data_IF_728878133920
#
_entry.id   IF_728878133920
#
_cell.length_a   1.000
_cell.length_b   1.000
_cell.length_c   1.000
_cell.angle_alpha   90.00
_cell.angle_beta   90.00
_cell.angle_gamma   90.00
#
_symmetry.space_group_name_H-M   'P 1'
#
loop_
_entity.id
_entity.type
_entity.pdbx_description
1 polymer ?
#
# COMPACT_ATOMS: atom_id res chain seq x y z
N UNK A 1 -21.20 -31.63 -13.96
CA UNK A 1 -22.41 -30.62 -13.23
C UNK A 1 -21.68 -29.53 -13.04
N UNK A 2 -22.45 -28.10 -13.78
CA UNK A 2 -21.84 -26.96 -13.15
C UNK A 2 -22.44 -26.39 -11.55
N UNK A 3 -22.03 -26.58 -10.89
CA UNK A 3 -23.00 -25.39 -9.84
C UNK A 3 -22.55 -23.89 -10.08
N UNK A 4 -23.18 -23.13 -10.68
CA UNK A 4 -23.14 -21.87 -11.22
C UNK A 4 -22.87 -21.54 -9.61
N UNK A 5 -22.05 -20.66 -8.73
CA UNK A 5 -22.80 -20.11 -7.74
C UNK A 5 -23.24 -18.81 -8.33
N UNK A 6 -24.47 -18.92 -7.37
CA UNK A 6 -25.39 -17.62 -7.61
C UNK A 6 -24.54 -16.02 -7.33
N UNK A 7 -24.17 -15.71 -7.99
CA UNK A 7 -23.64 -14.23 -7.30
C UNK A 7 -24.79 -13.60 -7.28
N UNK A 8 -25.38 -12.88 -6.27
CA UNK A 8 -26.18 -12.11 -6.02
C UNK A 8 -26.10 -10.96 -6.77
N UNK A 9 -26.96 -10.58 -7.85
CA UNK A 9 -26.97 -9.53 -8.56
C UNK A 9 -27.77 -8.11 -7.75
N UNK A 10 -27.05 -7.84 -6.35
CA UNK A 10 -27.92 -6.52 -6.20
C UNK A 10 -27.29 -5.40 -6.97
N UNK A 11 -28.15 -4.88 -7.53
CA UNK A 11 -27.99 -3.66 -8.60
C UNK A 11 -27.95 -2.71 -7.30
N UNK A 12 -27.63 -2.12 -7.72
CA UNK A 12 -28.06 -0.48 -6.96
C UNK A 12 -29.23 0.13 -7.24
N UNK A 13 -29.77 0.62 -6.67
CA UNK A 13 -31.05 0.89 -6.50
C UNK A 13 -31.29 2.15 -7.95
N UNK A 14 -32.58 2.29 -8.56
CA UNK A 14 -32.49 2.81 -10.29
C UNK A 14 -32.29 4.50 -9.72
N UNK A 15 -32.61 5.44 -8.29
CA UNK A 15 -32.00 6.45 -8.23
C UNK A 15 -30.61 6.70 -7.75
N UNK A 16 -29.77 5.55 -7.86
CA UNK A 16 -28.32 5.48 -7.65
C UNK A 16 -27.60 5.15 -8.75
N UNK A 17 -27.90 4.76 -9.81
CA UNK A 17 -27.82 4.46 -11.57
C UNK A 17 -27.29 5.38 -11.65
N UNK A 18 -26.58 6.62 -11.19
CA UNK A 18 -25.93 8.03 -11.96
C UNK A 18 -24.58 7.56 -11.48
N UNK A 19 -23.79 8.18 -12.64
CA UNK A 19 -22.70 8.85 -12.25
C UNK A 19 -21.54 7.65 -12.28
N UNK A 20 -20.80 7.01 -11.41
CA UNK A 20 -19.63 6.34 -10.93
C UNK A 20 -20.46 4.38 -10.80
N UNK A 21 -22.38 4.83 -10.20
CA UNK A 21 -22.82 3.45 -10.39
C UNK A 21 -23.77 2.95 -11.63
N UNK A 22 -23.50 3.85 -12.39
CA UNK A 22 -24.16 3.43 -14.14
C UNK A 22 -23.52 2.34 -14.91
N UNK A 23 -24.35 1.57 -15.79
CA UNK A 23 -23.96 0.41 -16.39
C UNK A 23 -22.76 0.39 -16.99
N UNK A 24 -21.59 -0.08 -16.76
CA UNK A 24 -20.34 -0.02 -17.79
C UNK A 24 -19.52 1.88 -17.13
N UNK A 25 -20.06 2.28 -16.43
CA UNK A 25 -19.06 3.57 -15.94
C UNK A 25 -17.45 3.67 -15.85
N UNK A 26 -16.66 2.44 -15.71
CA UNK A 26 -15.42 1.89 -15.55
C UNK A 26 -15.39 0.86 -16.99
N UNK A 27 -15.05 1.36 -17.92
CA UNK A 27 -14.41 0.45 -19.45
C UNK A 27 -13.39 -0.11 -19.84
N UNK A 28 -12.43 1.00 -19.12
CA UNK A 28 -10.95 0.33 -19.29
C UNK A 28 -10.68 -1.27 -18.59
N UNK A 29 -9.99 -1.81 -19.73
CA UNK A 29 -9.49 -3.23 -19.51
C UNK A 29 -8.52 -3.19 -18.09
N UNK A 30 -7.70 -2.27 -17.83
CA UNK A 30 -6.95 -2.10 -16.79
C UNK A 30 -7.65 -1.70 -15.56
N UNK A 31 -8.54 -2.19 -15.17
CA UNK A 31 -9.64 -2.14 -14.13
C UNK A 31 -9.92 -3.67 -13.58
N UNK A 32 -8.96 -4.32 -14.34
CA UNK A 32 -9.01 -5.87 -13.93
C UNK A 32 -7.83 -6.26 -12.59
N UNK A 33 -8.83 -7.45 -12.25
CA UNK A 33 -7.90 -7.88 -10.71
C UNK A 33 -6.85 -8.51 -11.07
N UNK A 34 -6.65 -8.89 -12.28
CA UNK A 34 -4.81 -9.40 -12.41
C UNK A 34 -4.05 -8.24 -12.66
N UNK A 35 -4.34 -7.23 -13.06
CA UNK A 35 -3.42 -5.94 -13.60
C UNK A 35 -2.80 -5.56 -11.69
N UNK A 36 -4.18 -5.14 -10.93
CA UNK A 36 -3.95 -4.68 -9.58
C UNK A 36 -3.07 -5.69 -8.67
N UNK A 37 -3.30 -7.57 -8.65
CA UNK A 37 -2.15 -8.26 -8.37
C UNK A 37 -1.15 -7.74 -8.55
N UNK A 38 -1.05 -7.90 -9.89
CA UNK A 38 0.46 -7.82 -10.06
C UNK A 38 1.29 -6.26 -9.79
N UNK A 39 0.42 -5.19 -10.01
CA UNK A 39 0.95 -3.76 -9.19
C UNK A 39 0.86 -3.97 -7.81
N UNK A 40 -0.33 -4.56 -6.97
CA UNK A 40 0.26 -4.74 -5.56
C UNK A 40 1.27 -5.90 -5.15
N UNK A 41 1.59 -6.74 -6.09
CA UNK A 41 2.90 -7.67 -5.92
C UNK A 41 3.84 -7.09 -5.33
N UNK A 42 4.42 -5.97 -6.65
CA UNK A 42 5.18 -5.16 -6.98
C UNK A 42 5.68 -3.89 -5.90
N UNK A 43 4.43 -3.62 -5.16
CA UNK A 43 4.46 -2.34 -4.22
C UNK A 43 5.19 -3.00 -2.98
N UNK A 44 4.42 -4.45 -3.11
CA UNK A 44 4.80 -5.15 -2.08
C UNK A 44 6.03 -5.57 -1.75
N UNK A 45 7.03 -5.57 -2.52
CA UNK A 45 8.37 -5.69 -2.87
C UNK A 45 9.03 -4.53 -2.46
N UNK A 46 8.69 -3.56 -3.24
CA UNK A 46 9.39 -1.80 -3.43
C UNK A 46 9.22 -1.61 -1.58
N UNK A 47 8.07 -1.62 -1.22
CA UNK A 47 7.61 -1.35 0.17
C UNK A 47 8.48 -2.03 1.31
N UNK A 48 8.82 -3.29 0.59
CA UNK A 48 9.34 -4.07 1.88
C UNK A 48 10.94 -4.08 2.02
N UNK A 49 11.50 -3.66 0.78
CA UNK A 49 13.04 -3.13 0.92
C UNK A 49 13.43 -2.31 1.36
N UNK A 50 12.50 -0.86 0.67
CA UNK A 50 12.05 0.35 1.42
C UNK A 50 12.19 0.21 2.77
N UNK A 51 11.41 -0.35 3.37
CA UNK A 51 10.96 -0.51 5.03
C UNK A 51 12.55 -1.26 5.57
N UNK A 52 12.77 -2.75 5.11
CA UNK A 52 13.75 -2.79 5.86
C UNK A 52 15.00 -2.05 5.99
N UNK A 53 15.42 -1.44 4.81
CA UNK A 53 16.45 -0.81 5.07
C UNK A 53 16.40 0.76 5.59
N UNK A 54 15.35 0.97 5.92
CA UNK A 54 14.97 2.03 6.20
C UNK A 54 15.05 2.10 7.98
N UNK A 55 14.47 0.54 8.60
CA UNK A 55 14.94 0.30 9.85
C UNK A 55 16.37 0.06 9.94
N UNK A 56 16.93 -0.39 9.11
CA UNK A 56 18.15 -0.97 9.26
C UNK A 56 19.06 0.48 9.15
N UNK A 57 18.87 1.54 8.39
CA UNK A 57 19.04 2.79 8.62
C UNK A 57 18.94 3.36 10.18
N UNK A 58 17.83 3.30 10.71
CA UNK A 58 17.70 3.50 12.29
C UNK A 58 18.43 2.98 13.08
N UNK A 59 18.70 1.85 12.41
CA UNK A 59 19.34 1.21 13.62
C UNK A 59 20.89 1.64 13.43
N UNK A 60 21.67 1.51 12.35
CA UNK A 60 23.10 2.22 12.51
C UNK A 60 22.95 3.64 12.73
N UNK A 61 22.03 4.26 12.45
CA UNK A 61 22.17 5.87 13.22
C UNK A 61 21.94 5.93 15.02
N UNK A 62 20.85 4.90 15.62
CA UNK A 62 20.80 4.33 17.11
C UNK A 62 20.62 3.54 17.51
N UNK A 63 22.46 2.82 17.62
CA UNK A 63 22.91 1.63 17.44
C UNK A 63 22.41 1.00 19.00
N UNK A 64 21.42 0.13 18.97
CA UNK A 64 20.93 -0.70 20.06
C UNK A 64 22.43 -1.43 20.56
N UNK A 65 22.32 -2.03 21.87
CA UNK A 65 23.95 -2.40 22.25
C UNK A 65 23.88 -3.92 21.81
N UNK A 66 23.24 -4.85 21.08
CA UNK A 66 23.27 -5.40 20.59
C UNK A 66 23.44 -5.45 18.74
N UNK A 67 23.39 -4.30 18.67
CA UNK A 67 23.67 -4.53 16.61
C UNK A 67 25.18 -3.31 16.75
N UNK A 68 25.82 -3.71 15.75
CA UNK A 68 27.36 -3.11 15.01
C UNK A 68 27.24 -3.17 13.75
N UNK A 69 27.06 -1.91 13.08
CA UNK A 69 27.34 -1.98 11.84
C UNK A 69 28.97 -2.13 11.54
N UNK A 70 29.49 -2.72 10.09
CA UNK A 70 30.38 -2.66 10.08
C UNK A 70 31.20 -1.45 9.29
N UNK A 71 32.38 -1.05 9.33
CA UNK A 71 32.63 -0.03 9.09
C UNK A 71 33.56 -0.08 7.25
N UNK A 72 33.78 -1.49 6.98
CA UNK A 72 33.83 -1.95 5.86
C UNK A 72 32.80 -2.72 5.07
N UNK A 73 32.85 -2.72 3.71
CA UNK A 73 33.19 -1.98 2.75
C UNK A 73 32.34 -0.46 3.00
N UNK A 74 33.49 0.68 3.15
CA UNK A 74 32.91 1.89 3.37
C UNK A 74 31.53 2.15 2.38
N UNK A 75 31.54 1.75 1.24
CA UNK A 75 30.31 1.99 0.37
C UNK A 75 28.44 1.11 0.89
N UNK A 76 28.84 0.56 1.66
CA UNK A 76 27.73 -0.12 2.40
C UNK A 76 26.50 0.27 2.66
N UNK A 77 26.54 1.38 3.58
CA UNK A 77 25.80 2.21 3.81
C UNK A 77 25.20 3.18 2.82
N UNK A 78 26.21 3.70 1.58
CA UNK A 78 25.85 4.19 0.69
C UNK A 78 24.86 3.34 -0.42
N UNK A 79 25.55 1.94 -0.06
CA UNK A 79 23.76 0.82 -1.06
C UNK A 79 22.78 0.86 -0.42
N UNK A 80 22.55 0.64 0.52
CA UNK A 80 21.47 0.71 1.86
C UNK A 80 20.96 1.99 1.52
N UNK A 81 20.95 3.20 1.76
CA UNK A 81 20.36 4.64 0.88
C UNK A 81 19.61 4.23 -0.05
N UNK A 82 20.77 3.68 -1.26
CA UNK A 82 20.83 4.21 -2.37
C UNK A 82 19.28 3.37 -2.62
N UNK A 83 18.93 1.86 -2.03
CA UNK A 83 18.20 0.62 -2.31
C UNK A 83 17.20 1.62 -1.61
N UNK A 84 17.00 2.57 -0.92
CA UNK A 84 16.20 2.91 0.08
C UNK A 84 15.36 4.04 -0.84
N UNK A 85 15.99 4.65 -1.13
CA UNK A 85 15.81 5.81 -1.88
C UNK A 85 15.19 5.62 -3.29
N UNK A 86 15.16 4.64 -4.00
CA UNK A 86 15.18 3.99 -5.20
C UNK A 86 13.94 3.43 -5.29
N UNK A 87 14.06 2.34 -4.11
CA UNK A 87 12.46 1.37 -4.19
C UNK A 87 11.33 2.52 -3.81
N UNK A 88 11.74 3.47 -2.70
CA UNK A 88 10.62 4.74 -2.84
C UNK A 88 10.56 5.46 -3.36
N UNK A 89 11.28 5.74 -4.86
CA UNK A 89 10.81 6.46 -5.49
C UNK A 89 10.39 5.70 -6.79
N UNK A 90 10.44 4.25 -6.47
CA UNK A 90 9.58 3.27 -7.59
C UNK A 90 8.51 3.33 -7.22
N UNK A 91 8.06 3.22 -5.88
CA UNK A 91 6.66 3.00 -5.70
C UNK A 91 5.92 4.12 -5.88
N UNK A 92 6.23 5.10 -5.72
CA UNK A 92 5.35 6.46 -6.83
C UNK A 92 4.03 5.99 -7.71
N UNK A 93 4.76 5.64 -9.24
CA UNK A 93 4.06 5.34 -10.33
C UNK A 93 3.52 3.99 -9.77
N UNK A 94 3.82 3.33 -9.11
CA UNK A 94 3.04 2.52 -9.00
C UNK A 94 2.33 2.22 -8.17
N UNK A 95 2.06 3.31 -6.74
CA UNK A 95 1.14 3.41 -6.22
C UNK A 95 0.29 4.33 -6.98
N UNK A 96 0.46 4.93 -7.24
CA UNK A 96 -0.56 5.94 -8.39
C UNK A 96 -1.33 5.06 -9.74
N UNK A 97 -0.50 3.87 -10.23
CA UNK A 97 -0.96 2.97 -10.84
C UNK A 97 -1.98 2.30 -10.41
N UNK A 98 -1.69 1.51 -9.33
CA UNK A 98 -2.55 0.61 -8.62
C UNK A 98 -3.71 1.34 -7.78
N UNK A 99 -3.50 2.51 -7.46
CA UNK A 99 -5.13 3.82 -6.79
C UNK A 99 -5.65 3.65 -8.10
N UNK A 100 -5.32 4.22 -9.22
CA UNK A 100 -6.19 4.48 -10.45
C UNK A 100 -6.65 3.17 -10.97
N UNK A 101 -6.22 1.99 -11.41
CA UNK A 101 -7.04 0.34 -10.98
C UNK A 101 -7.64 -0.13 -10.59
N UNK A 102 -7.68 0.69 -8.86
CA UNK A 102 -8.81 -0.12 -7.57
C UNK A 102 -9.62 0.95 -7.75
N UNK A 103 -10.06 2.14 -8.15
CA UNK A 103 -10.57 2.66 -7.58
C UNK A 103 -11.88 3.01 -8.18
N UNK A 104 -12.29 2.21 -8.76
CA UNK A 104 -13.82 1.90 -9.42
C UNK A 104 -14.59 0.70 -8.57
N UNK A 105 -13.20 0.23 -7.63
CA UNK A 105 -13.94 -1.11 -6.50
C UNK A 105 -14.99 -0.04 -5.63
N UNK A 106 -14.31 1.46 -4.78
CA UNK A 106 -14.68 2.27 -4.16
C UNK A 106 -16.46 2.35 -4.48
N UNK A 107 -16.50 2.29 -5.80
CA UNK A 107 -18.26 2.67 -6.12
C UNK A 107 -18.68 1.24 -6.68
N UNK A 108 -18.18 0.07 -5.48
CA UNK A 108 -19.11 -1.08 -5.76
C UNK A 108 -20.63 -1.17 -4.22
N UNK A 109 -21.28 -1.83 -5.38
CA UNK A 109 -22.32 -1.86 -4.55
C UNK A 109 -22.91 -3.18 -4.14
N UNK A 110 -23.33 -3.62 -2.84
CA UNK A 110 -23.66 -2.76 -1.83
C UNK A 110 -22.35 -2.30 -1.21
N UNK A 111 -21.87 -1.08 -0.24
CA UNK A 111 -20.55 -0.46 0.01
C UNK A 111 -20.28 -1.55 0.99
N UNK A 112 -21.48 -2.04 1.94
CA UNK A 112 -20.69 -3.61 3.00
C UNK A 112 -21.11 -4.79 2.57
N UNK A 113 -20.56 -5.08 2.33
CA UNK A 113 -21.03 -7.00 2.57
C UNK A 113 -21.20 -7.76 3.62
N UNK A 114 -21.11 -7.34 4.96
CA UNK A 114 -20.96 -8.06 6.14
C UNK A 114 -19.80 -7.33 7.16
N UNK A 115 -19.92 -7.81 8.12
CA UNK A 115 -18.36 -7.41 8.99
C UNK A 115 -17.21 -7.63 8.21
N UNK A 116 -16.50 -8.71 7.74
CA UNK A 116 -15.33 -8.52 7.46
C UNK A 116 -15.18 -7.82 6.09
N UNK A 117 -16.01 -7.95 5.89
CA UNK A 117 -15.87 -6.65 4.48
C UNK A 117 -15.62 -5.34 5.27
N UNK A 118 -16.70 -4.57 6.20
CA UNK A 118 -15.75 -3.44 7.08
C UNK A 118 -14.60 -3.45 7.10
N UNK A 119 -14.06 -4.44 7.87
CA UNK A 119 -12.64 -4.67 8.33
C UNK A 119 -11.43 -4.56 7.35
N UNK A 120 -11.81 -5.26 6.82
CA UNK A 120 -11.00 -5.33 4.85
C UNK A 120 -10.99 -3.84 4.87
N UNK A 121 -12.51 -2.66 4.44
CA UNK A 121 -12.11 -1.16 4.25
C UNK A 121 -11.40 -0.49 4.85
N UNK A 122 -11.71 -0.46 6.46
CA UNK A 122 -10.88 0.02 7.64
C UNK A 122 -9.48 -0.26 7.54
N UNK A 123 -8.95 -1.63 7.17
CA UNK A 123 -7.64 -1.58 6.76
C UNK A 123 -6.94 -0.99 5.70
N UNK A 124 -7.75 -0.35 4.79
CA UNK A 124 -7.03 0.71 3.91
C UNK A 124 -6.63 1.93 4.17
N UNK A 125 -7.36 2.38 5.40
CA UNK A 125 -7.41 3.47 5.79
C UNK A 125 -5.85 3.64 5.74
N UNK A 126 -5.20 3.11 6.96
CA UNK A 126 -3.51 3.30 7.46
C UNK A 126 -3.02 2.55 6.38
N UNK A 127 -3.05 2.01 5.32
CA UNK A 127 -2.44 1.39 4.19
C UNK A 127 -2.05 2.42 3.04
N UNK A 128 -3.40 3.13 2.65
CA UNK A 128 -3.32 3.70 1.56
C UNK A 128 -2.73 5.37 1.94
N UNK A 129 -3.67 6.02 3.38
CA UNK A 129 -2.72 7.12 4.09
C UNK A 129 -1.25 7.54 4.50
N UNK A 130 -1.26 5.86 4.91
CA UNK A 130 0.74 5.74 5.50
C UNK A 130 1.44 6.16 4.07
N UNK A 131 0.94 5.15 3.23
CA UNK A 131 1.42 4.88 2.10
C UNK A 131 1.76 6.28 1.38
N UNK A 132 0.68 7.37 1.23
CA UNK A 132 1.09 8.84 0.90
C UNK A 132 1.56 9.26 1.31
N UNK A 133 1.48 9.39 2.78
CA UNK A 133 2.46 9.80 3.70
C UNK A 133 3.76 9.55 4.19
N UNK A 134 4.40 8.34 3.77
CA UNK A 134 5.49 7.69 3.49
C UNK A 134 6.55 8.45 2.40
N UNK A 135 6.07 8.13 1.40
CA UNK A 135 6.26 8.99 -0.29
C UNK A 135 6.34 10.18 -0.48
N UNK A 136 5.08 11.26 0.44
CA UNK A 136 5.21 12.80 0.17
C UNK A 136 6.40 12.52 1.04
N UNK A 137 6.64 12.37 2.32
CA UNK A 137 7.37 12.92 3.43
C UNK A 137 9.07 11.99 3.23
N UNK A 138 8.92 11.18 2.59
CA UNK A 138 10.59 10.93 2.07
C UNK A 138 10.95 11.77 0.62
N UNK A 139 9.77 12.03 -0.20
CA UNK A 139 10.29 12.94 -1.19
C UNK A 139 10.84 14.07 -0.80
N UNK A 140 9.80 14.85 0.05
CA UNK A 140 10.39 16.15 0.79
C UNK A 140 11.07 16.36 1.49
N UNK A 141 12.08 14.97 2.47
CA UNK A 141 13.12 15.13 3.32
C UNK A 141 14.56 14.73 1.90
N UNK A 142 14.30 14.01 0.78
CA UNK A 142 15.18 14.57 -0.05
C UNK A 142 15.65 15.71 -1.10
N UNK A 143 14.57 16.47 -1.15
CA UNK A 143 14.40 17.54 -1.49
C UNK A 143 14.47 18.53 -0.14
N UNK A 144 14.93 17.85 1.13
CA UNK A 144 15.16 19.19 2.21
C UNK A 144 14.01 20.08 2.73
N UNK A 145 12.97 19.80 1.83
CA UNK A 145 11.29 20.37 1.86
C UNK A 145 10.84 19.95 3.64
N UNK A 146 10.51 20.53 4.25
CA UNK A 146 10.19 20.18 5.48
C UNK A 146 8.92 21.28 5.85
N UNK A 147 7.95 21.21 5.37
CA UNK A 147 6.51 22.06 5.58
C UNK A 147 5.64 21.71 6.56
N UNK A 148 6.51 21.10 7.88
CA UNK A 148 6.01 20.04 8.94
C UNK A 148 6.66 20.77 10.12
N UNK A 149 6.13 20.86 11.41
CA UNK A 149 6.64 20.46 12.55
C UNK A 149 7.29 19.45 13.53
N UNK A 150 7.17 18.25 13.37
CA UNK A 150 7.35 17.05 13.39
C UNK A 150 9.00 16.67 13.12
N UNK A 151 9.44 16.14 14.04
CA UNK A 151 11.11 15.19 13.91
C UNK A 151 10.62 14.80 12.87
N UNK A 152 11.36 14.61 11.48
CA UNK A 152 10.89 13.83 10.19
C UNK A 152 11.31 12.15 10.69
N UNK A 153 12.36 11.95 10.89
CA UNK A 153 13.13 10.37 10.82
C UNK A 153 11.97 9.57 11.93
N UNK A 154 11.47 10.64 13.05
CA UNK A 154 10.46 10.25 14.23
C UNK A 154 9.38 9.26 13.24
N UNK A 155 8.80 10.37 12.81
CA UNK A 155 7.33 10.96 12.27
C UNK A 155 7.21 9.47 11.18
N UNK A 156 8.27 9.66 10.06
CA UNK A 156 8.60 8.68 8.81
C UNK A 156 8.88 6.87 9.42
N UNK A 157 9.74 7.13 10.42
CA UNK A 157 9.65 5.70 10.87
C UNK A 157 8.49 5.31 12.00
N UNK A 158 7.58 5.56 12.46
CA UNK A 158 6.26 4.82 12.67
C UNK A 158 5.27 4.59 11.67
N UNK A 159 5.40 5.82 11.11
CA UNK A 159 4.25 5.70 9.98
C UNK A 159 4.64 4.46 9.49
N UNK A 160 6.45 4.04 9.22
CA UNK A 160 7.00 2.33 8.19
C UNK A 160 5.70 1.38 9.06
N UNK A 161 5.67 1.68 10.41
CA UNK A 161 5.47 0.36 11.16
C UNK A 161 4.19 0.02 11.28
N UNK A 162 3.31 1.30 11.19
CA UNK A 162 1.69 0.96 11.01
C UNK A 162 1.38 1.01 9.75
N UNK A 163 2.12 1.35 8.41
CA UNK A 163 1.73 0.87 7.07
C UNK A 163 2.09 -0.49 6.54
N UNK A 164 2.75 -1.08 7.48
CA UNK A 164 3.47 -2.06 7.34
C UNK A 164 2.33 -3.02 7.74
N UNK A 165 2.50 -2.66 9.09
CA UNK A 165 1.44 -3.92 9.76
C UNK A 165 -0.35 -3.53 8.84
N UNK A 166 -0.57 -2.63 8.58
CA UNK A 166 -1.64 -2.38 7.84
C UNK A 166 -1.42 -3.41 6.48
N UNK A 167 -0.10 -3.40 5.28
CA UNK A 167 0.03 -4.05 4.66
C UNK A 167 -0.13 -5.70 5.01
N UNK A 168 0.21 -6.22 5.62
CA UNK A 168 0.74 -7.52 6.24
C UNK A 168 -1.00 -7.79 6.63
N UNK A 169 -2.29 -6.86 7.47
CA UNK A 169 -3.28 -7.19 7.90
C UNK A 169 -4.09 -7.38 6.04
N UNK A 170 -3.47 -6.84 5.13
CA UNK A 170 -4.68 -6.55 4.10
C UNK A 170 -4.17 -7.69 3.27
N UNK A 171 -2.81 -8.31 3.27
CA UNK A 171 -2.58 -9.21 2.58
C UNK A 171 -2.79 -11.06 3.33
N UNK A 172 -3.27 -11.03 4.73
CA UNK A 172 -3.74 -11.93 5.54
C UNK A 172 -5.37 -11.98 5.00
N UNK A 173 -5.60 -10.68 5.32
CA UNK A 173 -7.32 -10.76 4.75
C UNK A 173 -7.56 -11.36 3.35
N UNK A 174 -6.33 -10.74 2.38
CA UNK A 174 -6.85 -11.45 0.66
C UNK A 174 -6.46 -12.86 0.86
N UNK A 175 -5.51 -13.14 1.23
CA UNK A 175 -5.35 -14.64 1.29
C UNK A 175 -6.08 -15.66 2.06
N UNK A 176 -6.95 -15.29 2.96
CA UNK A 176 -8.08 -15.92 3.53
C UNK A 176 -9.22 -16.02 2.74
N UNK A 177 -9.33 -15.28 1.73
CA UNK A 177 -10.72 -15.38 0.48
C UNK A 177 -10.72 -16.32 -0.44
N UNK A 178 -8.76 -15.89 -0.91
CA UNK A 178 -8.32 -16.70 -2.27
C UNK A 178 -8.32 -18.23 -1.73
N UNK A 179 -8.33 -18.59 -0.35
CA UNK A 179 -7.99 -20.03 0.02
C UNK A 179 -9.81 -20.69 -0.17
N UNK A 180 -10.58 -20.16 0.43
CA UNK A 180 -12.29 -19.74 0.72
C UNK A 180 -12.87 -20.38 -1.02
N UNK A 181 -12.13 -20.24 -2.16
CA UNK A 181 -12.53 -20.45 -3.55
C UNK A 181 -12.25 -22.08 -3.93
#
# INVERSE_FOLDING_TARGET
MVRRARKSLVTPPERLRVGPFRPNAFSSRLHSERVAAVLGMALGVAFTLCFITGVLSHLIQNPPGWFTWPARPAGLYRINQGVHVATGIASIPLLLAKLWTVYPRLWTWPPARGGAHVVERISLIPLVSGSLFLLFTGIANIGLWYPWLFFFPAGHYWASWITMGALVVHIGAKSSIVRRE
#
